data_IF_935176544414
#
_entry.id   IF_935176544414
#
_cell.length_a   1.000
_cell.length_b   1.000
_cell.length_c   1.000
_cell.angle_alpha   90.00
_cell.angle_beta   90.00
_cell.angle_gamma   90.00
#
_symmetry.space_group_name_H-M   'P 1'
#
loop_
_entity.id
_entity.type
_entity.pdbx_description
1 polymer ?
#
# COMPACT_ATOMS: atom_id res chain seq x y z
N UNK A 1 -7.05 -11.39 -5.44
CA UNK A 1 -7.48 -9.54 -5.07
C UNK A 1 -9.02 -9.38 -5.04
N UNK A 2 -9.67 -9.57 -4.71
CA UNK A 2 -11.56 -9.09 -5.00
C UNK A 2 -11.37 -7.45 -4.25
N UNK A 3 -10.51 -7.19 -3.60
CA UNK A 3 -10.13 -5.44 -3.31
C UNK A 3 -9.67 -4.58 -4.46
N UNK A 4 -9.19 -5.71 -5.24
CA UNK A 4 -8.44 -4.72 -6.78
C UNK A 4 -9.69 -4.90 -7.86
N UNK A 5 -10.80 -6.09 -7.46
CA UNK A 5 -11.68 -5.96 -8.45
C UNK A 5 -12.88 -4.93 -8.61
N UNK A 6 -12.83 -4.67 -7.14
CA UNK A 6 -13.92 -3.42 -5.96
C UNK A 6 -13.51 -1.81 -6.34
N UNK A 7 -11.87 -1.85 -6.32
CA UNK A 7 -11.40 -0.45 -6.61
C UNK A 7 -11.36 -0.11 -8.02
N UNK A 8 -11.21 -1.38 -9.03
CA UNK A 8 -11.57 -1.01 -10.55
C UNK A 8 -12.90 -0.72 -11.08
N UNK A 9 -13.85 -1.23 -9.90
CA UNK A 9 -15.55 -0.69 -10.35
C UNK A 9 -15.87 0.60 -9.40
N UNK A 10 -14.75 1.06 -8.97
CA UNK A 10 -14.95 2.27 -8.23
C UNK A 10 -16.01 1.97 -7.00
N UNK A 11 -15.54 0.80 -6.13
CA UNK A 11 -16.68 0.34 -5.25
C UNK A 11 -15.55 0.13 -4.15
N UNK A 12 -15.09 1.65 -3.27
CA UNK A 12 -13.80 1.75 -3.09
C UNK A 12 -13.91 1.32 -1.11
N UNK A 13 -15.06 1.60 -0.77
CA UNK A 13 -15.60 1.34 0.38
C UNK A 13 -15.36 -0.70 0.48
N UNK A 14 -15.99 -1.53 -0.12
CA UNK A 14 -16.54 -2.78 -0.99
C UNK A 14 -14.04 -2.76 -0.90
N UNK A 15 -13.85 -2.63 -1.76
CA UNK A 15 -12.39 -2.09 -1.65
C UNK A 15 -11.60 -2.36 -0.12
N UNK A 16 -11.14 -1.37 0.08
CA UNK A 16 -11.22 -0.88 1.74
C UNK A 16 -11.41 -2.00 2.58
N UNK A 17 -12.72 -2.80 2.64
CA UNK A 17 -13.10 -3.87 3.27
C UNK A 17 -12.58 -5.11 2.88
N UNK A 18 -11.86 -5.02 1.78
CA UNK A 18 -11.65 -6.87 1.33
C UNK A 18 -10.26 -6.26 1.69
N UNK A 19 -8.86 -5.57 1.41
CA UNK A 19 -7.64 -4.96 2.00
C UNK A 19 -7.75 -5.20 2.95
N UNK A 20 -8.40 -4.65 4.35
CA UNK A 20 -8.23 -4.51 5.13
C UNK A 20 -8.38 -6.32 5.95
N UNK A 21 -9.82 -7.08 5.65
CA UNK A 21 -10.11 -8.27 5.75
C UNK A 21 -8.64 -9.64 5.33
N UNK A 22 -8.05 -8.78 4.08
CA UNK A 22 -6.86 -10.10 3.55
C UNK A 22 -5.29 -9.55 4.67
N UNK A 23 -5.06 -8.16 5.07
CA UNK A 23 -3.82 -7.92 6.00
C UNK A 23 -4.02 -8.67 7.42
N UNK A 24 -5.56 -8.65 7.75
CA UNK A 24 -6.11 -9.02 8.96
C UNK A 24 -5.84 -10.59 9.16
N UNK A 25 -6.09 -11.72 8.01
CA UNK A 25 -6.12 -12.53 7.77
C UNK A 25 -4.24 -12.88 7.63
N UNK A 26 -3.91 -12.28 6.92
CA UNK A 26 -2.33 -12.85 7.02
C UNK A 26 -1.45 -12.57 8.16
N UNK A 27 -2.26 -11.27 9.33
CA UNK A 27 -1.94 -11.32 10.49
C UNK A 27 -2.45 -12.70 11.75
N UNK A 28 -2.93 -12.92 11.34
CA UNK A 28 -3.45 -14.07 12.23
C UNK A 28 -2.87 -15.24 12.06
N UNK A 29 -2.53 -15.08 10.56
CA UNK A 29 -1.83 -16.80 10.30
C UNK A 29 -0.66 -16.82 10.03
N UNK A 30 0.31 -15.93 10.25
CA UNK A 30 1.89 -15.83 9.75
C UNK A 30 2.55 -15.23 10.69
N UNK A 31 3.45 -15.47 11.42
CA UNK A 31 4.67 -14.90 12.76
C UNK A 31 4.94 -13.26 11.70
N UNK A 32 5.29 -12.27 12.73
CA UNK A 32 5.46 -11.00 12.58
C UNK A 32 6.65 -11.54 11.44
N UNK A 33 7.75 -11.48 11.38
CA UNK A 33 8.77 -12.28 11.13
C UNK A 33 8.46 -12.78 9.33
N UNK A 34 7.85 -13.49 8.62
CA UNK A 34 7.23 -13.65 7.79
C UNK A 34 6.04 -13.17 6.92
N UNK A 35 5.28 -12.02 7.96
CA UNK A 35 4.48 -10.90 7.43
C UNK A 35 5.45 -9.55 6.96
N UNK A 36 6.33 -9.83 7.08
CA UNK A 36 6.78 -8.56 6.60
C UNK A 36 7.67 -8.63 5.23
N UNK A 37 7.81 -10.28 4.92
CA UNK A 37 8.74 -11.00 3.51
C UNK A 37 7.23 -11.74 2.91
N UNK A 38 6.16 -11.79 2.86
CA UNK A 38 5.31 -12.03 2.55
C UNK A 38 4.78 -11.70 0.97
N UNK A 39 4.78 -11.80 -0.16
CA UNK A 39 4.79 -11.21 -1.03
C UNK A 39 2.89 -11.12 -1.36
N UNK A 40 2.06 -11.82 -0.62
CA UNK A 40 0.79 -11.15 -0.88
C UNK A 40 0.56 -10.41 0.05
N UNK A 41 0.76 -10.05 1.11
CA UNK A 41 0.58 -9.18 2.46
C UNK A 41 0.88 -8.04 1.68
N UNK A 42 2.82 -8.18 1.14
CA UNK A 42 2.99 -6.55 0.57
C UNK A 42 2.23 -5.72 -0.82
N UNK A 43 1.66 -7.23 -1.65
CA UNK A 43 0.96 -6.74 -2.66
C UNK A 43 -0.23 -5.92 -2.20
N UNK A 44 -0.80 -6.05 -1.23
CA UNK A 44 -2.48 -6.16 -0.92
C UNK A 44 -1.47 -4.33 -0.08
N UNK A 45 -0.99 -4.24 0.86
CA UNK A 45 -0.14 -3.26 1.41
C UNK A 45 0.02 -2.15 0.26
N UNK A 46 0.25 -2.44 -1.13
CA UNK A 46 0.54 -1.80 -2.03
C UNK A 46 -0.81 -1.16 -2.87
N UNK A 47 -1.54 -1.82 -3.16
CA UNK A 47 -2.91 -1.90 -3.40
C UNK A 47 -3.53 -0.87 -2.56
N UNK A 48 -3.89 -1.26 -1.35
CA UNK A 48 -4.26 -0.92 -0.59
C UNK A 48 -4.11 1.10 -0.48
N UNK A 49 -2.45 0.75 -0.32
CA UNK A 49 -2.02 2.26 -0.17
C UNK A 49 -2.85 3.43 -1.37
N UNK A 50 -2.68 2.75 -2.63
CA UNK A 50 -2.87 3.54 -3.84
C UNK A 50 -4.83 4.02 -3.92
N UNK A 51 -5.23 3.10 -3.03
CA UNK A 51 -6.86 2.87 -2.33
C UNK A 51 -7.15 4.51 -1.62
N UNK A 52 -6.11 4.00 -0.61
CA UNK A 52 -6.26 5.27 0.29
C UNK A 52 -5.51 6.45 -0.34
N UNK A 53 -4.38 6.44 -0.75
CA UNK A 53 -4.04 8.10 -1.62
C UNK A 53 -5.26 8.69 -2.51
N UNK A 54 -5.81 7.80 -3.13
CA UNK A 54 -7.24 8.28 -3.85
C UNK A 54 -8.32 8.83 -3.09
N UNK A 55 -8.12 8.50 -2.23
CA UNK A 55 -9.27 8.49 -0.84
C UNK A 55 -8.79 9.98 -0.17
N UNK A 56 -7.80 10.51 -0.42
CA UNK A 56 -7.19 11.32 0.76
C UNK A 56 -6.43 11.00 2.04
N UNK A 57 -6.27 9.86 2.21
CA UNK A 57 -5.93 9.34 3.91
C UNK A 57 -4.45 9.03 3.44
N UNK A 58 -3.68 10.09 3.05
CA UNK A 58 -2.17 9.97 2.73
C UNK A 58 -1.39 9.99 3.63
N UNK A 59 -1.83 10.03 4.77
CA UNK A 59 -0.44 9.66 6.10
C UNK A 59 -0.66 7.94 5.97
N UNK A 60 -1.97 7.42 6.30
CA UNK A 60 -2.47 5.57 5.98
C UNK A 60 -1.37 5.34 4.91
N UNK A 61 -1.76 5.83 3.35
CA UNK A 61 -1.08 5.36 2.17
C UNK A 61 0.29 5.35 2.43
N UNK A 62 1.03 6.48 2.91
CA UNK A 62 2.40 6.35 3.38
C UNK A 62 2.69 5.51 4.37
N UNK A 63 2.26 5.04 5.05
CA UNK A 63 2.49 3.65 6.11
C UNK A 63 2.06 2.63 5.06
N UNK A 64 1.37 2.49 4.38
CA UNK A 64 1.18 0.94 3.76
C UNK A 64 2.25 1.25 2.28
N UNK A 65 2.45 2.26 1.96
CA UNK A 65 3.76 2.77 0.90
C UNK A 65 5.28 1.73 1.26
N UNK A 66 5.42 2.65 2.29
CA UNK A 66 6.71 1.93 3.41
C UNK A 66 7.21 0.59 4.04
N UNK A 67 5.98 0.21 4.02
CA UNK A 67 5.89 -1.18 4.89
C UNK A 67 5.97 -1.95 3.64
N UNK A 68 5.31 -1.58 2.19
CA UNK A 68 5.48 -2.46 0.93
C UNK A 68 7.01 -2.54 0.29
N UNK A 69 7.37 -1.31 0.37
CA UNK A 69 8.98 -1.28 -0.42
C UNK A 69 9.79 -1.85 0.83
N UNK A 70 9.57 -1.68 2.23
CA UNK A 70 11.08 -2.71 2.98
C UNK A 70 10.88 -3.73 2.81
N UNK A 71 9.36 -4.78 2.77
CA UNK A 71 9.44 -5.95 2.24
C UNK A 71 9.56 -6.54 0.84
N UNK A 72 9.65 -5.50 -0.27
CA UNK A 72 10.23 -5.97 -1.68
C UNK A 72 11.52 -5.37 -1.17
N UNK A 73 12.19 -4.58 -0.80
CA UNK A 73 13.33 -4.71 -0.61
C UNK A 73 14.39 -5.65 -0.13
N UNK A 74 13.51 -6.65 0.80
CA UNK A 74 13.93 -7.68 1.53
C UNK A 74 14.00 -8.96 0.88
N UNK A 75 13.06 -8.73 -0.12
CA UNK A 75 12.26 -10.38 -1.12
C UNK A 75 12.76 -10.32 -2.43
N UNK A 76 12.94 -9.03 -3.18
CA UNK A 76 13.34 -9.10 -4.53
C UNK A 76 14.46 -7.62 -4.74
N UNK A 77 14.85 -7.07 -3.85
CA UNK A 77 16.27 -6.14 -3.77
C UNK A 77 15.77 -4.89 -4.46
N UNK A 78 16.71 -3.92 -3.68
CA UNK A 78 16.10 -2.48 -4.05
C UNK A 78 15.42 -1.99 -5.26
N UNK A 79 16.42 -2.57 -6.61
CA UNK A 79 16.20 -2.29 -7.65
C UNK A 79 15.02 -2.81 -8.20
N UNK A 80 14.13 -3.77 -7.67
CA UNK A 80 13.32 -4.44 -8.44
C UNK A 80 12.05 -3.10 -8.75
N UNK A 81 11.08 -3.18 -9.73
CA UNK A 81 10.37 -2.83 -10.61
C UNK A 81 9.14 -1.92 -9.60
N UNK A 82 8.82 -2.81 -8.41
CA UNK A 82 7.81 -2.62 -7.25
C UNK A 82 8.53 -1.65 -6.55
N UNK A 83 9.76 -1.77 -6.37
CA UNK A 83 10.54 -0.62 -5.08
C UNK A 83 10.50 0.18 -5.78
N UNK A 84 10.71 0.72 -7.04
CA UNK A 84 10.99 2.42 -8.04
C UNK A 84 9.19 2.62 -7.88
N UNK A 85 8.36 1.93 -7.94
CA UNK A 85 6.68 2.36 -8.00
C UNK A 85 6.46 3.26 -7.08
N UNK A 86 6.84 2.03 -5.57
CA UNK A 86 6.38 2.99 -4.41
C UNK A 86 7.34 4.00 -3.70
N UNK A 87 8.19 3.84 -3.95
CA UNK A 87 8.95 5.46 -4.43
C UNK A 87 8.75 6.62 -4.83
N UNK A 88 8.10 6.72 -6.11
CA UNK A 88 7.52 7.08 -7.44
C UNK A 88 6.44 7.50 -6.11
N UNK A 89 5.66 6.88 -5.37
CA UNK A 89 4.17 6.85 -4.96
C UNK A 89 4.64 8.05 -3.89
N UNK A 90 5.69 7.70 -2.83
CA UNK A 90 6.16 7.90 -1.96
C UNK A 90 6.54 9.64 -1.95
N UNK A 91 7.07 9.85 -3.16
CA UNK A 91 7.66 11.23 -3.84
C UNK A 91 6.45 11.73 -4.26
N UNK A 92 5.33 11.49 -4.49
CA UNK A 92 4.22 11.94 -5.30
C UNK A 92 3.87 12.50 -3.69
N UNK A 93 3.45 11.68 -2.96
CA UNK A 93 2.76 12.26 -1.55
C UNK A 93 3.66 13.27 -0.76
N UNK A 94 4.89 13.15 -0.89
CA UNK A 94 5.75 14.70 -0.45
C UNK A 94 5.14 15.81 -0.71
N UNK A 95 5.31 15.74 -2.28
CA UNK A 95 5.09 16.94 -2.86
C UNK A 95 4.18 17.63 -2.97
N UNK A 96 2.73 16.69 -2.51
CA UNK A 96 1.50 17.24 -1.77
C UNK A 96 0.99 17.79 -0.83
N UNK A 97 1.64 17.45 0.16
CA UNK A 97 2.51 18.30 1.41
C UNK A 97 3.12 19.41 1.47
N UNK A 98 3.97 19.91 0.65
CA UNK A 98 4.83 20.85 0.52
C UNK A 98 4.00 21.98 -0.59
N UNK A 99 3.00 22.41 -1.26
CA UNK A 99 2.25 22.96 -1.75
C UNK A 99 2.06 23.69 -0.96
N UNK A 100 1.84 25.30 -0.90
CA UNK A 100 1.12 25.69 0.03
C UNK A 100 -0.32 26.51 -0.50
N UNK A 101 -0.98 26.54 0.69
CA UNK A 101 -2.45 26.75 1.16
C UNK A 101 -2.36 28.38 0.49
N UNK A 102 -2.36 28.57 -0.66
CA UNK A 102 -2.32 30.06 -1.22
C UNK A 102 -3.74 30.27 -0.74
N UNK A 103 -4.11 31.16 0.55
CA UNK A 103 -4.93 31.95 0.15
C UNK A 103 -4.82 33.60 0.62
#
# INVERSE_FOLDING_TARGET
NLGNLYKNQGKLAEAEAMFSRALQGYKEALDPEFLLSYLPALNTKFNFGDLLSRTGREDIARTMYTQALNGYKAVQGPSSKLCKQLEDRLQALQVTTLAPENS
#
